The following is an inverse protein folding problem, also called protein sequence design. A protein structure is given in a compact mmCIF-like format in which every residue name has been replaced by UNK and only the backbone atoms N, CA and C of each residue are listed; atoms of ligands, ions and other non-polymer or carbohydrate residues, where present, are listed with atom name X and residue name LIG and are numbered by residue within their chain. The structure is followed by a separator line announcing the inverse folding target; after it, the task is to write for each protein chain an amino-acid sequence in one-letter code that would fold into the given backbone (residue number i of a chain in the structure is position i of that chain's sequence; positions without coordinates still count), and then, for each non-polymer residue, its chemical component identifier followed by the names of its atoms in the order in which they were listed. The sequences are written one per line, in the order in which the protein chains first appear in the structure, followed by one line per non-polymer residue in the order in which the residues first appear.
data_IF_232908342985
#
_entry.id   IF_232908342985
#
_cell.length_a   1.000
_cell.length_b   1.000
_cell.length_c   1.000
_cell.angle_alpha   90.00
_cell.angle_beta   90.00
_cell.angle_gamma   90.00
#
_symmetry.space_group_name_H-M   'P 1'
#
loop_
_entity.id
_entity.type
_entity.pdbx_description
1 polymer ?
#
# COMPACT_ATOMS: atom_id res chain seq x y z
N UNK A 1 7.07 7.11 2.29
CA UNK A 1 7.23 6.29 1.05
C UNK A 1 8.40 5.19 0.96
N UNK A 2 8.46 4.08 1.42
CA UNK A 2 9.28 2.98 1.75
C UNK A 2 8.97 1.88 -0.28
N UNK A 3 10.47 1.32 -0.49
CA UNK A 3 10.70 0.74 -1.50
C UNK A 3 11.09 -0.65 -0.71
N UNK A 4 10.89 -1.40 -1.36
CA UNK A 4 11.37 -2.68 -0.77
C UNK A 4 11.93 -4.22 -1.85
N UNK A 5 13.06 -4.84 -1.59
CA UNK A 5 13.41 -5.76 -2.43
C UNK A 5 14.76 -6.92 -1.87
N UNK A 6 14.97 -7.55 -2.65
CA UNK A 6 15.83 -8.70 -2.06
C UNK A 6 17.39 -7.70 -1.74
N UNK A 7 17.63 -6.55 -2.53
CA UNK A 7 19.15 -5.51 -1.16
C UNK A 7 18.78 -4.91 0.04
N UNK A 8 17.17 -4.49 0.07
CA UNK A 8 17.36 -3.66 1.09
C UNK A 8 15.60 -3.83 1.02
N UNK A 9 14.93 -4.71 2.27
CA UNK A 9 13.59 -5.19 2.17
C UNK A 9 12.98 -4.07 3.06
N UNK A 10 13.48 -3.23 3.54
CA UNK A 10 12.65 -1.64 3.82
C UNK A 10 13.35 -0.48 3.29
N UNK A 11 13.62 0.13 2.40
CA UNK A 11 14.32 0.92 1.84
C UNK A 11 13.29 2.40 2.05
N UNK A 12 13.86 3.34 3.12
CA UNK A 12 12.79 4.68 3.71
C UNK A 12 13.61 5.65 2.42
N UNK A 13 12.82 5.67 0.82
CA UNK A 13 12.97 7.01 0.41
C UNK A 13 12.22 8.41 0.97
N UNK A 14 11.26 8.27 1.70
CA UNK A 14 10.53 9.82 2.41
C UNK A 14 10.13 9.13 2.85
N UNK A 15 10.62 10.30 4.74
CA UNK A 15 9.81 9.89 5.88
C UNK A 15 8.97 11.24 6.29
N UNK A 16 7.82 10.92 6.28
CA UNK A 16 6.98 12.00 7.09
C UNK A 16 6.54 13.56 6.15
N UNK A 17 7.43 13.55 5.12
CA UNK A 17 7.60 14.56 4.33
C UNK A 17 6.50 15.13 3.23
N UNK A 18 6.01 16.40 3.77
CA UNK A 18 4.63 16.61 2.68
C UNK A 18 4.78 16.83 1.27
N UNK A 19 3.15 16.60 0.66
CA UNK A 19 3.36 15.55 -0.44
C UNK A 19 3.57 17.10 -1.42
N UNK A 20 3.78 18.24 -1.24
CA UNK A 20 4.73 19.19 -2.22
C UNK A 20 5.95 19.09 -1.93
N UNK A 21 6.64 18.45 -1.07
CA UNK A 21 8.05 18.07 -0.93
C UNK A 21 8.94 17.31 -1.26
N UNK A 22 7.65 16.50 -1.91
CA UNK A 22 8.14 15.37 -2.25
C UNK A 22 8.71 15.15 -4.28
N UNK A 23 9.92 15.43 -4.60
CA UNK A 23 10.44 15.31 -5.98
C UNK A 23 9.78 14.19 -6.59
N UNK A 24 9.36 13.87 -7.77
CA UNK A 24 8.93 12.78 -8.80
C UNK A 24 10.14 11.65 -8.81
N UNK A 25 10.11 10.06 -8.38
CA UNK A 25 10.50 9.31 -8.41
C UNK A 25 11.42 9.61 -9.78
N UNK A 26 12.70 8.78 -9.53
CA UNK A 26 13.82 8.61 -10.76
C UNK A 26 14.33 7.44 -10.50
N UNK A 27 14.52 6.83 -11.83
CA UNK A 27 15.29 5.50 -12.06
C UNK A 27 16.42 5.60 -11.08
N UNK A 28 17.23 6.51 -10.88
CA UNK A 28 18.22 6.32 -9.51
C UNK A 28 17.52 6.05 -8.21
N UNK A 29 16.59 6.68 -7.94
CA UNK A 29 16.21 6.29 -6.61
C UNK A 29 14.87 4.90 -6.72
N UNK A 30 14.11 5.12 -7.47
CA UNK A 30 13.11 4.14 -7.44
C UNK A 30 14.01 2.97 -8.40
N UNK A 31 14.70 1.43 -7.93
CA UNK A 31 15.20 0.77 -8.72
C UNK A 31 14.86 -0.62 -8.60
N UNK A 32 14.13 -1.09 -9.10
CA UNK A 32 13.67 -2.48 -9.19
C UNK A 32 14.81 -3.54 -9.13
N UNK A 33 15.10 -4.42 -7.55
CA UNK A 33 16.40 -5.38 -7.73
C UNK A 33 15.71 -6.48 -7.02
N UNK A 34 14.98 -6.94 -7.53
CA UNK A 34 15.07 -8.96 -7.61
C UNK A 34 13.86 -9.13 -6.75
N UNK A 35 13.79 -9.91 -5.53
CA UNK A 35 12.47 -10.40 -4.89
C UNK A 35 11.37 -9.39 -3.99
N UNK A 36 10.49 -10.09 -3.25
CA UNK A 36 9.56 -9.49 -2.84
C UNK A 36 9.82 -9.68 -1.51
N UNK A 37 10.35 -9.20 -0.22
CA UNK A 37 10.10 -9.43 1.06
C UNK A 37 8.87 -8.62 1.49
N UNK A 38 8.00 -8.70 0.84
CA UNK A 38 6.17 -8.18 1.52
C UNK A 38 5.68 -7.53 2.87
N UNK A 39 5.92 -9.02 3.38
CA UNK A 39 5.50 -9.36 4.53
C UNK A 39 6.40 -8.58 5.89
N UNK A 40 7.94 -8.50 5.75
CA UNK A 40 8.93 -7.71 6.10
C UNK A 40 8.52 -5.99 6.07
N UNK A 41 8.68 -5.84 4.58
CA UNK A 41 8.17 -4.38 4.65
C UNK A 41 7.07 -3.60 5.04
N UNK A 42 5.91 -4.79 5.32
CA UNK A 42 4.46 -4.01 5.79
C UNK A 42 4.31 -4.49 7.31
N UNK A 43 5.20 -4.80 7.68
CA UNK A 43 5.49 -5.53 8.90
C UNK A 43 6.20 -4.53 9.80
N UNK A 44 6.92 -4.15 9.17
CA UNK A 44 8.39 -2.94 9.39
C UNK A 44 7.42 -1.36 9.85
N UNK A 45 6.59 -1.76 8.53
CA UNK A 45 6.09 -0.52 7.74
C UNK A 45 4.82 0.44 8.95
N UNK A 46 4.26 -0.73 9.25
CA UNK A 46 3.32 -0.61 10.26
C UNK A 46 3.82 -0.28 11.24
N UNK A 47 4.92 -0.79 12.03
CA UNK A 47 5.14 -0.55 13.23
C UNK A 47 6.15 0.77 13.50
N UNK A 48 6.73 1.01 12.63
CA UNK A 48 7.49 2.31 12.55
C UNK A 48 6.35 3.05 12.32
N UNK A 49 5.32 3.61 11.26
CA UNK A 49 4.42 4.65 11.24
C UNK A 49 3.37 4.36 12.76
N UNK A 50 3.35 3.07 13.29
CA UNK A 50 2.78 3.48 15.19
C UNK A 50 3.54 3.92 15.74
N UNK A 51 4.84 3.85 15.60
CA UNK A 51 5.91 4.45 16.72
C UNK A 51 5.85 6.17 16.50
N UNK A 52 5.85 6.64 15.07
CA UNK A 52 5.80 8.10 14.53
C UNK A 52 4.67 9.00 14.97
N UNK A 53 3.75 8.16 14.88
CA UNK A 53 2.53 8.95 15.05
C UNK A 53 2.06 8.99 16.69
N UNK A 54 2.93 7.55 17.28
CA UNK A 54 2.66 7.92 19.13
C UNK A 54 3.42 8.76 19.80
N UNK A 55 4.32 9.43 18.68
CA UNK A 55 5.82 10.25 19.13
C UNK A 55 4.86 12.12 18.90
N UNK A 56 3.81 11.74 17.78
CA UNK A 56 3.51 13.04 17.25
C UNK A 56 2.45 13.80 18.49
N UNK A 57 2.69 15.24 18.87
CA UNK A 57 1.43 15.90 19.53
C UNK A 57 0.46 15.28 18.88
N UNK A 58 -0.89 15.49 19.92
CA UNK A 58 -2.06 15.23 20.04
C UNK A 58 -3.01 16.29 17.96
N UNK A 59 -2.31 17.75 18.33
CA UNK A 59 -2.51 18.61 17.35
C UNK A 59 -2.21 18.22 15.80
N UNK A 60 -0.80 17.67 15.90
CA UNK A 60 0.02 17.05 14.82
C UNK A 60 -0.46 15.60 14.23
N UNK A 61 -1.04 14.96 15.12
CA UNK A 61 -1.87 13.63 14.64
C UNK A 61 -2.86 13.42 13.50
N UNK A 62 -2.58 13.07 12.19
CA UNK A 62 -3.40 12.64 11.37
C UNK A 62 -4.89 12.07 11.91
N UNK A 63 -6.18 12.34 11.37
CA UNK A 63 -7.58 12.08 11.32
C UNK A 63 -7.24 10.85 10.58
N UNK A 64 -6.69 10.75 9.76
CA UNK A 64 -7.21 9.54 8.93
C UNK A 64 -5.70 9.01 8.32
N UNK A 65 -5.63 7.48 8.74
CA UNK A 65 -4.11 6.59 8.07
C UNK A 65 -4.54 5.96 6.98
N UNK A 66 -4.40 6.02 5.70
CA UNK A 66 -4.53 5.36 4.81
C UNK A 66 -3.15 4.29 4.42
N UNK A 67 -2.98 3.02 4.67
CA UNK A 67 -2.05 2.43 4.00
C UNK A 67 -1.86 1.45 2.75
N UNK A 68 -1.08 2.48 1.89
CA UNK A 68 -0.93 1.98 0.15
C UNK A 68 0.36 0.96 0.18
N UNK A 69 0.16 -0.59 -0.21
CA UNK A 69 0.84 -1.05 -0.58
C UNK A 69 0.85 -1.68 -1.65
N UNK A 70 1.75 -1.39 -2.86
CA UNK A 70 1.54 -1.53 -4.53
C UNK A 70 3.26 -2.61 -5.03
N UNK A 71 2.54 -4.12 -5.64
CA UNK A 71 3.28 -5.01 -5.67
C UNK A 71 3.22 -5.56 -7.59
N UNK A 72 4.20 -6.06 -8.34
CA UNK A 72 3.07 -6.94 -9.33
C UNK A 72 4.40 -7.77 -9.08
N UNK A 73 4.80 -8.95 -7.70
CA UNK A 73 5.41 -10.17 -7.46
C UNK A 73 5.08 -10.66 -6.29
N UNK A 74 4.35 -11.88 -6.00
CA UNK A 74 3.78 -12.49 -4.39
C UNK A 74 5.26 -12.62 -3.88
N UNK A 75 5.00 -12.50 -2.43
CA UNK A 75 5.83 -13.00 -1.29
C UNK A 75 6.98 -14.07 -1.32
N UNK A 76 8.31 -13.36 -0.78
CA UNK A 76 9.01 -15.06 -1.78
C UNK A 76 10.62 -14.53 -0.90
N UNK A 77 11.02 -13.40 -0.17
CA UNK A 77 12.01 -13.07 0.44
C UNK A 77 11.80 -12.69 2.04
N UNK A 78 10.71 -12.72 2.74
CA UNK A 78 10.71 -12.15 4.38
C UNK A 78 11.11 -13.41 5.31
N UNK A 79 11.62 -12.52 5.96
CA UNK A 79 12.35 -13.40 6.91
C UNK A 79 12.28 -13.11 8.54
N UNK A 80 11.64 -11.36 8.81
CA UNK A 80 11.07 -11.29 10.03
C UNK A 80 9.57 -11.48 10.68
N UNK A 81 8.89 -10.90 9.31
CA UNK A 81 7.61 -11.21 9.17
C UNK A 81 7.06 -12.42 8.52
N UNK A 82 5.87 -13.51 9.27
CA UNK A 82 5.33 -14.14 8.59
C UNK A 82 3.71 -13.65 8.44
N UNK A 83 3.38 -14.32 7.63
CA UNK A 83 1.68 -13.83 7.27
C UNK A 83 0.52 -13.39 8.62
N UNK A 84 1.09 -14.43 9.35
CA UNK A 84 0.52 -14.57 10.70
C UNK A 84 0.69 -13.34 11.65
N UNK A 85 1.54 -12.70 11.98
CA UNK A 85 2.04 -11.61 12.72
C UNK A 85 1.72 -10.63 11.37
N UNK A 86 2.00 -10.31 10.26
CA UNK A 86 0.98 -9.11 9.66
C UNK A 86 -0.26 -9.21 9.83
N UNK A 87 -0.71 -10.43 9.56
CA UNK A 87 -2.63 -10.27 9.63
C UNK A 87 -2.66 -9.74 11.06
N UNK A 88 -2.15 -10.08 11.85
CA UNK A 88 -2.19 -9.59 13.46
C UNK A 88 -2.33 -7.77 13.15
N UNK A 89 -1.19 -7.21 12.72
CA UNK A 89 -0.66 -6.15 12.47
C UNK A 89 -1.99 -5.59 12.23
N UNK A 90 -2.74 -5.36 10.81
CA UNK A 90 -3.48 -5.45 10.06
C UNK A 90 -5.03 -5.46 10.93
N UNK A 91 -4.79 -6.33 11.60
CA UNK A 91 -6.29 -6.37 12.66
C UNK A 91 -6.19 -5.54 13.52
N UNK A 92 -4.94 -5.38 14.22
CA UNK A 92 -5.18 -4.29 15.42
C UNK A 92 -5.42 -2.80 14.75
N UNK A 93 -4.44 -2.67 13.89
CA UNK A 93 -4.62 -0.73 12.79
C UNK A 93 -5.80 -0.69 12.63
N UNK A 94 -6.48 -1.80 11.45
CA UNK A 94 -8.01 -1.20 11.91
C UNK A 94 -9.03 -1.39 12.69
N UNK A 95 -8.40 -1.81 13.88
CA UNK A 95 -9.71 -1.27 15.08
C UNK A 95 -8.96 0.09 15.44
N UNK A 96 -7.77 1.05 14.97
CA UNK A 96 -7.88 2.38 14.49
C UNK A 96 -8.22 3.18 13.69
N UNK A 97 -9.22 2.73 12.81
CA UNK A 97 -9.60 3.45 11.66
C UNK A 97 -8.36 3.42 10.90
N UNK A 98 -7.41 2.72 10.09
CA UNK A 98 -6.34 2.91 9.52
C UNK A 98 -7.19 1.93 8.43
N UNK A 99 -6.69 2.54 6.89
CA UNK A 99 -7.75 2.09 5.70
C UNK A 99 -6.14 0.73 4.96
N UNK A 100 -6.55 0.05 4.57
CA UNK A 100 -5.25 -1.31 4.25
C UNK A 100 -5.60 -0.94 2.83
N UNK A 101 -4.84 -0.47 1.66
CA UNK A 101 -5.31 -0.51 0.15
C UNK A 101 -4.03 -1.21 -0.49
N UNK A 102 -4.43 -2.41 -1.17
CA UNK A 102 -3.92 -2.90 -2.06
C UNK A 102 -3.94 -3.03 -3.50
N UNK A 103 -2.82 -2.40 -4.20
CA UNK A 103 -2.94 -2.13 -5.72
C UNK A 103 -1.78 -3.94 -5.66
N UNK A 104 -2.19 -4.62 -6.83
CA UNK A 104 -1.11 -5.90 -7.12
C UNK A 104 -1.34 -6.35 -8.87
N UNK A 105 -0.22 -6.27 -9.39
CA UNK A 105 -0.31 -6.60 -10.98
C UNK A 105 0.04 -8.18 -10.79
N UNK A 106 0.08 -8.87 -9.74
CA UNK A 106 -0.22 -10.23 -9.26
C UNK A 106 -1.06 -10.78 -8.25
N UNK A 107 -1.08 -12.36 -9.23
CA UNK A 107 -2.71 -12.55 -9.02
C UNK A 107 -2.32 -13.85 -7.39
N UNK A 108 -1.32 -14.31 -6.94
CA UNK A 108 -0.88 -14.86 -5.67
C UNK A 108 -0.93 -13.66 -4.81
N UNK A 109 0.07 -12.58 -4.93
CA UNK A 109 -0.37 -11.52 -3.97
C UNK A 109 -1.38 -10.85 -3.56
N UNK A 110 -2.47 -11.12 -4.65
CA UNK A 110 -3.80 -10.37 -4.52
C UNK A 110 -4.54 -10.85 -3.39
N UNK A 111 -4.34 -12.52 -3.37
CA UNK A 111 -5.05 -13.71 -2.48
C UNK A 111 -4.40 -13.28 -1.54
N UNK A 112 -3.01 -13.45 -1.44
CA UNK A 112 -2.52 -13.26 0.18
C UNK A 112 -2.61 -11.80 0.98
N UNK A 113 -3.06 -10.91 0.14
CA UNK A 113 -3.55 -9.78 0.92
C UNK A 113 -5.39 -10.13 1.17
N UNK A 114 -5.65 -10.65 0.55
CA UNK A 114 -6.97 -11.56 1.20
C UNK A 114 -6.93 -12.13 2.80
N UNK A 115 -5.67 -13.55 3.07
CA UNK A 115 -5.42 -14.05 3.89
C UNK A 115 -4.90 -13.09 4.78
N UNK A 116 -4.11 -11.86 4.73
CA UNK A 116 -4.16 -10.68 5.59
C UNK A 116 -5.38 -10.26 6.34
N UNK A 117 -6.47 -10.13 6.01
CA UNK A 117 -7.76 -9.53 6.40
C UNK A 117 -8.04 -8.38 5.60
N UNK A 118 -6.92 -7.72 3.89
CA UNK A 118 -7.16 -6.90 3.81
C UNK A 118 -9.06 -6.78 2.39
N UNK A 119 -10.18 -6.10 3.14
CA UNK A 119 -11.40 -6.69 1.77
C UNK A 119 -11.06 -6.46 0.39
N UNK A 120 -12.14 -7.22 -0.15
CA UNK A 120 -11.73 -6.97 -1.58
C UNK A 120 -12.07 -6.08 -1.94
N UNK A 121 -13.17 -4.85 -2.07
CA UNK A 121 -13.82 -3.38 -2.07
C UNK A 121 -11.73 -2.45 -1.80
N UNK A 122 -10.90 -2.78 -0.98
CA UNK A 122 -9.73 -2.47 -0.84
C UNK A 122 -8.56 -2.70 -1.14
N UNK A 123 -8.99 -3.85 -2.65
CA UNK A 123 -7.94 -4.04 -3.22
C UNK A 123 -8.32 -4.08 -4.96
N UNK A 124 -7.12 -3.95 -5.74
CA UNK A 124 -7.22 -3.71 -6.79
C UNK A 124 -6.25 -4.14 -7.63
N UNK A 125 -6.46 -5.49 -8.34
CA UNK A 125 -6.03 -6.10 -9.71
C UNK A 125 -5.25 -5.16 -10.30
N UNK A 126 -4.57 -5.19 -11.09
CA UNK A 126 -3.99 -4.42 -12.40
C UNK A 126 -3.31 -4.72 -13.26
N UNK A 127 -3.08 -4.83 -14.73
CA UNK A 127 -2.90 -4.95 -16.11
C UNK A 127 -1.11 -4.28 -15.45
N UNK A 128 -0.13 -5.71 -15.93
CA UNK A 128 1.45 -5.15 -16.18
C UNK A 128 1.49 -4.63 -17.34
N UNK A 129 0.62 -3.15 -17.64
CA UNK A 129 0.96 -2.18 -19.28
C UNK A 129 1.21 -0.87 -18.22
N UNK A 130 1.64 -0.07 -19.27
CA UNK A 130 1.57 1.57 -18.96
C UNK A 130 0.10 1.87 -18.50
N UNK A 131 -0.79 1.56 -19.10
CA UNK A 131 -2.43 2.30 -19.04
C UNK A 131 -2.78 1.29 -17.58
N UNK A 132 -2.70 0.43 -17.44
CA UNK A 132 -3.14 -0.65 -16.35
C UNK A 132 -2.59 0.10 -15.41
N UNK A 133 -1.25 0.21 -15.29
CA UNK A 133 -0.36 1.08 -14.33
C UNK A 133 -1.51 2.81 -14.09
N UNK A 134 -1.51 3.43 -15.15
CA UNK A 134 -2.04 4.67 -15.09
C UNK A 134 -3.49 4.59 -14.59
N UNK A 135 -4.49 3.44 -15.24
CA UNK A 135 -5.91 3.46 -14.74
C UNK A 135 -5.74 3.00 -13.31
N UNK A 136 -5.09 1.76 -12.87
CA UNK A 136 -4.94 1.68 -11.23
C UNK A 136 -4.71 2.92 -9.95
N UNK A 137 -3.25 3.56 -10.17
CA UNK A 137 -3.53 4.76 -9.98
C UNK A 137 -4.37 6.04 -9.69
N UNK A 138 -4.50 6.69 -10.93
CA UNK A 138 -6.06 7.06 -11.13
C UNK A 138 -7.47 6.64 -9.93
N UNK A 139 -7.27 5.19 -10.39
CA UNK A 139 -8.64 5.01 -9.34
C UNK A 139 -8.30 5.18 -7.80
N UNK A 140 -6.76 4.68 -7.86
CA UNK A 140 -6.08 4.51 -6.33
C UNK A 140 -6.36 6.06 -5.55
N UNK A 141 -5.81 7.49 -6.58
CA UNK A 141 -6.18 8.38 -6.18
C UNK A 141 -7.25 9.13 -6.26
N UNK A 142 -8.72 8.66 -6.66
CA UNK A 142 -9.64 9.13 -6.72
C UNK A 142 -10.80 8.68 -5.45
N UNK A 143 -9.82 7.22 -5.36
CA UNK A 143 -10.82 6.79 -3.64
C UNK A 143 -9.94 7.17 -2.41
N UNK A 144 -8.95 7.81 -2.65
CA UNK A 144 -8.25 7.91 -1.69
C UNK A 144 -8.76 9.29 -1.35
N UNK A 145 -8.85 10.50 -2.57
CA UNK A 145 -9.69 11.65 -2.37
C UNK A 145 -10.74 11.21 -1.85
N UNK A 146 -12.18 10.69 -2.21
CA UNK A 146 -13.14 10.37 -1.43
C UNK A 146 -13.01 9.88 0.20
N UNK A 147 -12.13 9.12 0.30
CA UNK A 147 -11.98 8.94 1.52
C UNK A 147 -11.37 10.09 2.34
N UNK A 148 -10.62 10.68 1.81
CA UNK A 148 -9.71 12.62 2.81
C UNK A 148 -11.41 13.24 2.68
N UNK A 149 -11.69 13.64 1.61
CA UNK A 149 -12.65 14.39 1.64
C UNK A 149 -13.80 14.08 2.47
N UNK A 150 -14.14 12.89 3.04
CA UNK A 150 -15.37 12.15 3.86
C UNK A 150 -16.86 11.76 3.27
N UNK A 151 -16.52 11.74 1.93
CA UNK A 151 -17.42 10.91 1.07
C UNK A 151 -17.56 9.70 1.13
N UNK A 152 -16.26 8.87 1.73
CA UNK A 152 -16.09 7.36 1.32
C UNK A 152 -15.70 7.32 3.22
N UNK A 153 -16.18 6.34 3.74
CA UNK A 153 -15.94 5.66 5.16
C UNK A 153 -14.50 5.38 4.95
N UNK A 154 -14.31 4.65 4.06
CA UNK A 154 -12.96 3.53 3.93
C UNK A 154 -12.41 3.99 2.22
N UNK A 155 -11.27 3.44 1.99
CA UNK A 155 -10.71 3.40 0.18
C UNK A 155 -11.38 2.15 -0.18
N UNK A 156 -12.44 1.80 -0.68
CA UNK A 156 -13.14 1.12 -1.72
C UNK A 156 -13.26 1.29 -3.45
N UNK A 157 -12.33 0.46 -3.85
CA UNK A 157 -12.84 0.54 -5.17
C UNK A 157 -14.10 -0.58 -5.98
N UNK A 158 -14.57 0.04 -6.81
CA UNK A 158 -15.92 -0.15 -7.39
C UNK A 158 -16.03 -0.98 -8.65
N UNK A 159 -17.22 -1.17 -9.19
CA UNK A 159 -17.07 -2.14 -10.38
C UNK A 159 -16.53 -1.53 -11.60
N UNK A 160 -16.66 -0.25 -11.95
CA UNK A 160 -16.08 0.56 -12.99
C UNK A 160 -14.68 0.85 -12.58
N UNK A 161 -13.85 0.87 -11.61
CA UNK A 161 -12.40 0.73 -11.21
C UNK A 161 -12.21 -0.34 -11.79
N UNK A 162 -12.35 -1.18 -11.73
CA UNK A 162 -12.26 -3.21 -11.67
C UNK A 162 -12.55 -3.42 -13.52
N UNK A 163 -13.19 -3.17 -13.96
CA UNK A 163 -13.94 -3.17 -15.64
C UNK A 163 -12.65 -2.17 -16.46
N UNK A 164 -12.24 -1.05 -15.50
CA UNK A 164 -10.90 -0.68 -16.48
C UNK A 164 -9.89 -1.28 -16.54
N UNK A 165 -9.55 -2.26 -15.57
CA UNK A 165 -8.61 -2.80 -15.88
C UNK A 165 -8.22 -3.78 -16.78
N UNK A 166 -9.96 -4.59 -17.05
CA UNK A 166 -9.77 -5.61 -18.05
C UNK A 166 -9.96 -4.94 -19.72
N UNK A 167 -9.88 -3.64 -19.66
CA UNK A 167 -10.07 -3.27 -21.48
C UNK A 167 -8.43 -3.68 -21.57
N UNK A 168 -8.09 -3.66 -22.63
CA UNK A 168 -6.92 -4.41 -23.32
C UNK A 168 -6.37 -2.70 -23.90
N UNK A 169 -5.13 -2.95 -24.02
CA UNK A 169 -4.17 -1.98 -24.27
C UNK A 169 -4.01 -1.06 -26.03
#
# INVERSE_FOLDING_TARGET
MVQFDSQDPYEVLHRGAGISDVPPLTPAQYVPRGSTPLYDAMGQGILELEADLAAMADDERPNKVIFVVVTDGQENASREFDRARVTKLIAAKKKLGWDFVFLSADLEAFEDADRMGVELSSRLMFNKSKQGNDRAWSAASARILDRRSGVSACVAFDEVDRKAQDDPD
#
